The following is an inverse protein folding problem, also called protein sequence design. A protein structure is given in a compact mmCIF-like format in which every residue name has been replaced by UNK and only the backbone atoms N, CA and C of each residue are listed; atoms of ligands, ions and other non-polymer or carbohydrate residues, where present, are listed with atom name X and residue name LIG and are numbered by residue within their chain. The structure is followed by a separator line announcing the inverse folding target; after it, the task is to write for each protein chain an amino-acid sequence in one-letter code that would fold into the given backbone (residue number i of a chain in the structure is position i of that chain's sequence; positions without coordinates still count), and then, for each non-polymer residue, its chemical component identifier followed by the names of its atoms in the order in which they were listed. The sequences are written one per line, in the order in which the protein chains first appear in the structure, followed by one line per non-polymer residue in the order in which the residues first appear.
data_IF_969339580897
#
_entry.id   IF_969339580897
#
_cell.length_a   1.000
_cell.length_b   1.000
_cell.length_c   1.000
_cell.angle_alpha   90.00
_cell.angle_beta   90.00
_cell.angle_gamma   90.00
#
_symmetry.space_group_name_H-M   'P 1'
#
loop_
_entity.id
_entity.type
_entity.pdbx_description
1 polymer ?
#
# COMPACT_ATOMS: atom_id res chain seq x y z
N UNK A 1 -8.92 -15.69 9.31
CA UNK A 1 -9.93 -16.61 10.01
C UNK A 1 -10.17 -15.74 11.84
N UNK A 2 -9.54 -14.80 12.01
CA UNK A 2 -10.04 -13.81 13.49
C UNK A 2 -11.00 -13.17 13.25
N UNK A 3 -11.14 -12.29 11.92
CA UNK A 3 -12.26 -11.76 11.65
C UNK A 3 -13.49 -12.73 11.78
N UNK A 4 -14.00 -13.89 11.31
CA UNK A 4 -14.54 -14.96 11.00
C UNK A 4 -15.61 -15.47 12.05
N UNK A 5 -14.26 -15.65 13.11
CA UNK A 5 -14.61 -15.87 14.73
C UNK A 5 -15.57 -15.24 15.28
N UNK A 6 -15.03 -13.58 15.00
CA UNK A 6 -15.76 -12.82 15.36
C UNK A 6 -17.31 -12.23 15.43
N UNK A 7 -16.93 -12.37 14.23
CA UNK A 7 -18.48 -11.77 13.06
C UNK A 7 -18.29 -13.29 11.90
N UNK A 8 -18.97 -14.21 12.50
CA UNK A 8 -19.19 -15.58 11.16
C UNK A 8 -19.84 -14.80 9.65
N UNK A 9 -21.16 -13.69 10.21
CA UNK A 9 -21.20 -13.02 9.34
C UNK A 9 -20.98 -12.29 8.25
N UNK A 10 -19.44 -11.91 8.40
CA UNK A 10 -18.75 -10.26 8.43
C UNK A 10 -19.76 -9.63 6.91
N UNK A 11 -20.02 -10.43 5.97
CA UNK A 11 -20.39 -9.78 4.81
C UNK A 11 -21.83 -9.21 4.89
N UNK A 12 -22.41 -9.48 5.57
CA UNK A 12 -24.02 -8.67 6.09
C UNK A 12 -24.02 -7.93 6.84
N UNK A 13 -22.75 -7.24 7.24
CA UNK A 13 -22.74 -6.70 8.73
C UNK A 13 -22.98 -5.13 8.13
N UNK A 14 -23.15 -4.08 8.88
CA UNK A 14 -23.63 -2.78 8.88
C UNK A 14 -22.01 -2.32 8.30
N UNK A 15 -21.50 -1.06 7.95
CA UNK A 15 -20.21 -0.76 7.84
C UNK A 15 -20.11 -0.36 9.37
N UNK A 16 -20.21 0.01 10.10
CA UNK A 16 -19.71 0.30 11.62
C UNK A 16 -19.68 -1.23 12.64
N UNK A 17 -20.45 -1.65 12.14
CA UNK A 17 -20.06 -3.06 12.76
C UNK A 17 -18.61 -3.73 11.99
N UNK A 18 -18.73 -3.70 10.99
CA UNK A 18 -17.53 -4.24 9.97
C UNK A 18 -16.34 -3.85 10.34
N UNK A 19 -16.29 -2.08 10.70
CA UNK A 19 -15.17 -1.42 11.58
C UNK A 19 -14.40 -1.92 12.61
N UNK A 20 -15.88 -2.13 13.78
CA UNK A 20 -15.41 -2.92 14.88
C UNK A 20 -14.33 -3.99 14.71
N UNK A 21 -15.34 -4.69 14.21
CA UNK A 21 -14.76 -5.96 13.85
C UNK A 21 -13.10 -6.04 13.19
N UNK A 22 -13.31 -5.61 12.43
CA UNK A 22 -12.03 -4.83 11.59
C UNK A 22 -10.72 -4.52 12.89
N UNK A 23 -10.71 -3.53 13.27
CA UNK A 23 -10.42 -2.48 14.75
C UNK A 23 -9.87 -3.78 15.45
N UNK A 24 -10.71 -4.81 15.95
CA UNK A 24 -10.31 -5.41 16.91
C UNK A 24 -9.32 -6.56 16.29
N UNK A 25 -9.19 -6.98 15.19
CA UNK A 25 -8.51 -7.86 14.48
C UNK A 25 -7.30 -7.19 14.32
N UNK A 26 -7.12 -5.98 13.87
CA UNK A 26 -5.70 -5.20 13.79
C UNK A 26 -5.08 -5.29 15.34
N UNK A 27 -5.90 -4.68 16.21
CA UNK A 27 -5.53 -5.17 17.40
C UNK A 27 -4.45 -6.54 17.97
N UNK A 28 -4.92 -7.33 17.32
CA UNK A 28 -4.64 -8.44 17.85
C UNK A 28 -3.85 -9.00 16.94
N UNK A 29 -3.20 -8.51 16.28
CA UNK A 29 -2.18 -9.07 14.83
C UNK A 29 -1.20 -7.93 14.69
N UNK A 30 -0.05 -7.99 14.30
CA UNK A 30 1.38 -6.75 14.58
C UNK A 30 1.01 -6.30 13.13
N UNK A 31 1.18 -7.13 11.97
CA UNK A 31 1.35 -6.58 10.53
C UNK A 31 2.72 -6.24 10.63
N UNK A 32 3.44 -6.40 10.75
CA UNK A 32 5.22 -6.72 10.37
C UNK A 32 5.53 -7.32 9.98
N UNK A 33 4.77 -8.69 9.40
CA UNK A 33 5.52 -9.63 8.53
C UNK A 33 6.65 -9.31 6.85
N UNK A 34 5.79 -8.41 6.46
CA UNK A 34 6.39 -7.52 5.55
C UNK A 34 8.40 -7.18 5.75
N UNK A 35 7.70 -6.23 6.98
CA UNK A 35 9.44 -5.15 7.54
C UNK A 35 10.33 -6.73 7.78
N UNK A 36 9.80 -7.31 8.82
CA UNK A 36 10.51 -8.63 9.40
C UNK A 36 11.23 -9.23 7.99
N UNK A 37 10.68 -9.43 6.78
CA UNK A 37 10.79 -9.88 5.74
C UNK A 37 11.61 -9.39 4.77
N UNK A 38 11.59 -8.10 4.92
CA UNK A 38 12.73 -7.20 4.12
C UNK A 38 14.14 -7.54 4.74
N UNK A 39 14.63 -7.34 6.17
CA UNK A 39 15.21 -7.37 7.18
C UNK A 39 15.58 -9.02 6.63
N UNK A 40 15.07 -10.21 6.81
CA UNK A 40 15.39 -11.64 7.06
C UNK A 40 16.23 -11.97 5.20
N UNK A 41 15.67 -11.43 4.81
CA UNK A 41 16.10 -11.52 3.27
C UNK A 41 17.00 -10.36 2.90
N UNK A 42 17.86 -9.94 3.57
CA UNK A 42 18.88 -8.61 3.37
C UNK A 42 19.84 -9.38 4.15
N UNK A 43 21.19 -9.62 3.18
CA UNK A 43 22.28 -10.22 3.43
C UNK A 43 23.12 -9.50 4.38
N UNK A 44 22.81 -8.23 4.56
CA UNK A 44 23.74 -7.25 5.33
C UNK A 44 22.73 -6.33 5.90
N UNK A 45 23.58 -5.26 7.00
CA UNK A 45 22.27 -4.21 7.42
C UNK A 45 22.32 -2.76 6.25
N UNK A 46 23.34 -2.42 5.26
CA UNK A 46 24.02 -1.57 5.08
C UNK A 46 22.50 -1.90 3.87
N UNK A 47 22.60 -3.29 2.84
CA UNK A 47 21.36 -3.68 2.13
C UNK A 47 20.06 -3.53 2.01
N UNK A 48 19.90 -4.02 3.32
CA UNK A 48 18.67 -3.47 4.12
C UNK A 48 18.11 -2.30 4.38
N UNK A 49 19.03 -1.19 4.67
CA UNK A 49 18.76 0.20 4.75
C UNK A 49 18.60 0.73 3.45
N UNK A 50 19.14 0.24 2.45
CA UNK A 50 19.07 0.35 0.80
C UNK A 50 17.66 0.13 0.32
N UNK A 51 17.35 -0.91 0.77
CA UNK A 51 16.25 -1.92 -0.18
C UNK A 51 15.20 -1.17 0.88
N UNK A 52 15.57 -0.91 1.85
CA UNK A 52 14.25 -0.52 2.26
C UNK A 52 14.00 1.48 2.19
N UNK A 53 14.77 1.55 1.89
CA UNK A 53 15.01 3.37 0.99
C UNK A 53 14.08 2.78 -0.19
N UNK A 54 14.74 2.40 -1.21
CA UNK A 54 14.31 2.13 -2.04
C UNK A 54 12.43 1.66 -2.09
N UNK A 55 12.14 0.39 -1.59
CA UNK A 55 10.67 -0.04 -1.19
C UNK A 55 9.86 1.47 -0.91
N UNK A 56 10.34 2.46 0.43
CA UNK A 56 9.55 3.67 0.80
C UNK A 56 9.72 4.76 -0.57
N UNK A 57 10.41 4.40 -1.59
CA UNK A 57 10.56 5.60 -2.47
C UNK A 57 9.38 5.25 -3.73
N UNK A 58 9.80 4.01 -3.99
CA UNK A 58 9.07 3.31 -5.45
C UNK A 58 7.67 3.55 -4.37
N UNK A 59 7.27 3.01 -3.41
CA UNK A 59 5.63 2.59 -3.05
C UNK A 59 5.08 4.06 -3.37
N UNK A 60 5.81 5.42 -3.05
CA UNK A 60 5.59 7.00 -2.58
C UNK A 60 5.25 7.30 -4.30
N UNK A 61 5.96 6.63 -4.88
CA UNK A 61 6.04 6.96 -6.69
C UNK A 61 4.91 6.36 -7.05
N UNK A 62 4.62 5.38 -7.01
CA UNK A 62 3.52 4.45 -7.13
C UNK A 62 2.20 4.65 -7.01
N UNK A 63 2.47 5.37 -5.68
CA UNK A 63 0.83 5.88 -4.93
C UNK A 63 0.37 7.45 -5.25
N UNK A 64 1.29 8.30 -5.93
CA UNK A 64 1.01 9.57 -6.52
C UNK A 64 0.85 9.23 -8.20
N UNK A 65 1.68 8.49 -8.91
CA UNK A 65 1.50 7.97 -9.94
C UNK A 65 0.06 7.37 -10.08
N UNK A 66 -0.60 6.33 -9.35
CA UNK A 66 -1.51 5.56 -9.12
C UNK A 66 -2.52 6.05 -9.16
N UNK A 67 -2.72 7.09 -8.07
CA UNK A 67 -3.93 8.22 -8.16
C UNK A 67 -3.80 9.08 -8.79
N UNK A 68 -3.29 9.56 -9.77
CA UNK A 68 -3.28 10.66 -10.89
C UNK A 68 -4.17 9.89 -12.19
N UNK A 69 -3.73 8.57 -12.41
CA UNK A 69 -4.04 7.27 -13.28
C UNK A 69 -5.42 7.05 -13.26
N UNK A 70 -5.69 7.29 -11.45
CA UNK A 70 -7.22 6.54 -11.10
C UNK A 70 -6.82 4.22 -11.08
N UNK A 71 -5.42 4.14 -10.65
CA UNK A 71 -5.42 2.95 -10.76
C UNK A 71 -5.76 2.07 -9.48
N UNK A 72 -7.19 1.53 -9.63
CA UNK A 72 -7.91 1.08 -8.60
C UNK A 72 -7.11 -0.63 -8.95
N UNK A 73 -8.04 -1.82 -8.40
CA UNK A 73 -7.27 -3.35 -7.94
C UNK A 73 -6.03 -3.80 -7.37
N UNK A 74 -5.85 -2.84 -6.09
CA UNK A 74 -4.59 -2.62 -6.13
C UNK A 74 -4.44 -4.03 -5.14
N UNK A 75 -4.62 -5.01 -5.33
CA UNK A 75 -4.61 -6.34 -4.64
C UNK A 75 -3.40 -6.89 -4.18
N UNK A 76 -2.62 -8.04 -3.01
CA UNK A 76 -1.33 -8.15 -2.71
C UNK A 76 -0.82 -8.65 -3.74
N UNK A 77 -1.41 -9.63 -5.26
CA UNK A 77 -1.09 -9.93 -5.96
C UNK A 77 -0.97 -8.96 -7.16
N UNK A 78 -1.10 -7.76 -7.03
CA UNK A 78 -0.63 -6.96 -7.93
C UNK A 78 0.60 -5.81 -7.45
N UNK A 79 1.31 -6.31 -6.56
CA UNK A 79 1.92 -5.80 -5.95
C UNK A 79 3.32 -6.58 -5.98
N UNK A 80 4.08 -6.32 -6.62
CA UNK A 80 5.61 -7.31 -6.62
C UNK A 80 6.62 -6.55 -5.38
N UNK A 81 7.40 -7.20 -5.24
CA UNK A 81 8.68 -6.56 -4.63
C UNK A 81 10.11 -7.05 -5.24
N UNK A 82 10.48 -6.70 -5.35
CA UNK A 82 12.01 -6.78 -6.34
C UNK A 82 12.84 -7.10 -5.44
N UNK A 83 13.43 -8.55 -5.20
CA UNK A 83 14.03 -9.25 -4.21
C UNK A 83 15.40 -8.75 -3.95
N UNK A 84 15.81 -8.22 -5.11
CA UNK A 84 17.72 -7.72 -5.01
C UNK A 84 17.40 -6.36 -4.62
N UNK A 85 16.55 -5.39 -5.38
CA UNK A 85 16.72 -3.96 -5.18
C UNK A 85 15.84 -3.38 -3.91
N UNK A 86 14.43 -3.91 -3.51
CA UNK A 86 13.54 -4.13 -2.67
C UNK A 86 12.30 -3.01 -3.29
N UNK A 87 12.62 -2.58 -4.44
CA UNK A 87 11.39 -1.61 -5.42
C UNK A 87 9.96 -2.42 -5.08
N UNK A 88 9.26 -1.57 -5.19
CA UNK A 88 7.48 -2.09 -5.32
C UNK A 88 7.54 -2.11 -6.77
N UNK A 89 6.98 -3.04 -7.81
CA UNK A 89 6.26 -3.03 -8.81
C UNK A 89 4.92 -3.08 -8.67
N UNK A 90 4.24 -2.74 -9.78
CA UNK A 90 2.61 -2.81 -9.88
C UNK A 90 2.87 -3.54 -11.10
N UNK A 91 1.86 -4.46 -11.15
CA UNK A 91 1.50 -5.44 -12.14
C UNK A 91 0.00 -4.73 -12.81
N UNK A 92 -0.19 -5.65 -14.03
CA UNK A 92 -1.45 -5.67 -14.14
C UNK A 92 -2.48 -4.23 -14.20
N UNK A 93 -2.83 -3.27 -15.13
CA UNK A 93 -3.51 -1.89 -15.19
C UNK A 93 -4.56 -1.89 -15.96
N UNK A 94 -5.41 -3.15 -16.00
CA UNK A 94 -6.75 -3.25 -16.15
C UNK A 94 -7.80 -2.34 -15.95
N UNK A 95 -8.00 -2.10 -14.74
CA UNK A 95 -8.32 -1.03 -13.86
C UNK A 95 -7.65 0.45 -13.73
N UNK A 96 -7.67 1.11 -14.86
CA UNK A 96 -7.76 2.49 -14.68
C UNK A 96 -8.72 3.19 -14.92
N UNK A 97 -8.44 4.66 -14.56
CA UNK A 97 -9.39 6.21 -14.88
C UNK A 97 -10.63 5.80 -13.71
N UNK A 98 -9.97 4.98 -12.64
CA UNK A 98 -11.59 4.72 -11.46
C UNK A 98 -12.74 4.08 -11.82
N UNK A 99 -12.14 3.19 -12.70
CA UNK A 99 -13.25 1.67 -12.96
C UNK A 99 -13.46 1.23 -11.78
N UNK A 100 -12.35 1.07 -10.83
CA UNK A 100 -12.71 0.17 -9.82
C UNK A 100 -14.02 1.05 -8.70
N UNK A 101 -13.65 2.32 -8.70
CA UNK A 101 -14.47 2.95 -7.80
C UNK A 101 -15.69 2.92 -7.76
N UNK A 102 -16.46 2.54 -10.05
CA UNK A 102 -18.08 3.11 -9.95
C UNK A 102 -18.07 1.38 -10.23
N UNK A 103 -17.66 0.37 -9.35
CA UNK A 103 -18.45 -1.02 -9.76
C UNK A 103 -19.18 -1.50 -9.01
N UNK A 104 -20.56 -2.08 -9.16
CA UNK A 104 -21.56 -2.45 -8.41
C UNK A 104 -21.20 -2.84 -7.51
N UNK A 105 -20.63 -4.12 -7.23
CA UNK A 105 -19.86 -4.93 -6.34
C UNK A 105 -18.60 -4.55 -5.78
N UNK A 106 -18.14 -4.25 -4.55
CA UNK A 106 -17.20 -4.00 -3.56
C UNK A 106 -16.81 -2.63 -4.16
N UNK A 107 -17.20 -1.35 -4.61
CA UNK A 107 -16.63 -0.38 -4.90
C UNK A 107 -15.12 0.21 -4.28
N UNK A 108 -14.45 0.26 -4.81
CA UNK A 108 -13.06 1.06 -4.23
C UNK A 108 -13.41 2.07 -3.44
N UNK A 109 -13.16 2.57 -2.50
CA UNK A 109 -12.97 3.77 -1.60
C UNK A 109 -11.40 4.44 -1.24
N UNK A 110 -10.40 3.91 -1.80
CA UNK A 110 -9.36 4.87 -1.75
C UNK A 110 -8.67 4.87 -3.07
N UNK A 111 -7.90 6.03 -2.84
CA UNK A 111 -6.95 6.22 -3.74
C UNK A 111 -5.85 5.41 -4.35
N UNK A 112 -4.90 4.42 -3.44
CA UNK A 112 -4.04 3.74 -3.29
C UNK A 112 -3.60 3.14 -2.05
N UNK A 113 -3.61 1.92 -2.35
CA UNK A 113 -3.15 1.02 -1.29
C UNK A 113 -1.92 1.49 -0.17
N UNK A 114 -2.54 2.35 1.21
CA UNK A 114 -1.45 2.32 2.08
C UNK A 114 -1.84 1.78 3.17
N UNK A 115 -1.72 0.27 3.30
CA UNK A 115 -1.85 -0.26 4.72
C UNK A 115 -1.05 -0.54 5.58
N UNK A 116 -1.51 -0.57 6.89
CA UNK A 116 -0.50 -0.77 8.01
C UNK A 116 0.95 -1.51 7.66
N UNK A 117 0.51 -2.82 6.94
CA UNK A 117 2.01 -3.93 6.80
C UNK A 117 2.72 -2.98 6.02
N UNK A 118 2.51 -2.22 5.05
CA UNK A 118 3.18 -1.78 4.05
C UNK A 118 3.62 -0.46 4.44
N UNK A 119 2.75 0.44 5.94
CA UNK A 119 3.83 1.41 6.47
C UNK A 119 4.30 1.20 7.45
N UNK A 120 4.35 -0.18 7.81
CA UNK A 120 5.32 -0.94 8.72
C UNK A 120 6.39 -0.81 8.89
N UNK A 121 6.75 -1.20 7.07
CA UNK A 121 7.89 -2.06 6.19
C UNK A 121 9.03 -0.82 5.87
N UNK A 122 8.49 0.72 6.23
CA UNK A 122 9.19 1.93 6.26
C UNK A 122 9.83 1.95 7.22
N UNK A 123 10.37 3.49 7.47
CA UNK A 123 11.29 3.97 8.36
C UNK A 123 10.07 4.44 9.88
N UNK A 124 11.20 4.39 10.93
CA UNK A 124 10.38 4.38 11.95
C UNK A 124 9.39 5.98 12.08
N UNK A 125 9.66 6.84 11.13
CA UNK A 125 8.48 7.68 10.88
C UNK A 125 7.54 7.43 10.32
N UNK A 126 7.38 5.93 10.27
CA UNK A 126 5.87 6.08 9.20
C UNK A 126 6.15 6.74 7.96
N UNK A 127 5.03 6.88 7.57
CA UNK A 127 4.69 7.92 6.87
C UNK A 127 5.53 9.59 6.56
N UNK A 128 5.81 9.85 7.41
CA UNK A 128 6.18 11.45 7.68
C UNK A 128 7.73 11.35 7.12
N UNK A 129 8.14 10.61 7.01
CA UNK A 129 9.59 10.93 6.90
C UNK A 129 9.92 10.86 5.24
N UNK A 130 10.42 9.69 4.85
CA UNK A 130 10.92 9.70 3.18
C UNK A 130 9.97 9.17 2.19
N UNK A 131 8.43 8.65 2.78
CA UNK A 131 7.55 8.89 1.49
C UNK A 131 6.34 9.56 1.85
N UNK A 132 6.46 10.71 2.83
CA UNK A 132 5.57 12.31 2.11
C UNK A 132 6.68 12.88 1.47
N UNK A 133 7.62 13.16 1.85
CA UNK A 133 8.57 13.88 0.72
C UNK A 133 8.92 13.49 -0.74
N UNK A 134 9.04 12.46 -0.35
CA UNK A 134 8.67 11.49 -2.15
C UNK A 134 7.86 12.42 -2.36
N UNK A 135 6.31 11.60 -2.12
CA UNK A 135 5.16 12.01 -2.83
C UNK A 135 4.98 13.68 -3.01
N UNK A 136 5.46 14.53 -2.52
CA UNK A 136 5.59 16.16 -2.53
C UNK A 136 6.38 16.26 -3.83
N UNK A 137 7.20 15.84 -3.58
CA UNK A 137 8.25 15.68 -5.15
C UNK A 137 7.88 15.17 -6.25
N UNK A 138 7.30 13.98 -6.49
CA UNK A 138 6.49 13.32 -7.40
C UNK A 138 5.54 14.49 -7.72
N UNK A 139 4.24 14.50 -7.07
CA UNK A 139 3.78 15.59 -7.56
C UNK A 139 3.82 16.87 -7.62
N UNK A 140 4.49 17.05 -7.41
CA UNK A 140 5.14 18.55 -7.77
C UNK A 140 5.54 18.76 -9.04
N UNK A 141 6.50 17.31 -9.53
CA UNK A 141 6.96 17.12 -11.28
C UNK A 141 5.90 16.56 -12.11
N UNK A 142 4.95 16.24 -11.39
CA UNK A 142 3.52 15.82 -12.44
C UNK A 142 2.74 16.86 -12.70
N UNK A 143 2.44 17.90 -11.65
CA UNK A 143 1.99 18.60 -11.65
C UNK A 143 2.63 19.88 -12.34
N UNK A 144 3.81 20.38 -12.27
CA UNK A 144 4.44 21.60 -13.21
C UNK A 144 4.80 20.70 -14.48
N UNK A 145 4.60 19.17 -15.06
CA UNK A 145 4.79 18.71 -16.46
C UNK A 145 3.27 18.21 -16.47
N UNK A 146 2.18 19.16 -16.36
CA UNK A 146 0.87 18.54 -16.59
C UNK A 146 0.57 18.54 -17.78
N UNK A 147 0.84 19.24 -18.79
CA UNK A 147 0.57 19.09 -20.88
C UNK A 147 1.21 18.38 -21.09
N UNK A 148 2.10 17.81 -20.62
CA UNK A 148 3.04 16.10 -20.81
C UNK A 148 2.34 15.12 -20.54
N UNK A 149 1.78 15.21 -19.53
CA UNK A 149 0.98 13.70 -18.99
C UNK A 149 -0.96 13.93 -19.28
#
# INVERSE_FOLDING_TARGET
RIMLRMAPDYDHLTVIQKVEVFEQALEHTHGDDLARLLWLKSPSSEVWFDRRTNYTRSLAVMSMVGYILGLGDRHPSNLMLDRMSGKILHIDFGDCFEVAMTREKFPEKIPFRLTRMLINAMEVTGIEGTYRRTCESVMSVLHRNKDSV
#
